data_IF_897037724763
#
_entry.id   IF_897037724763
#
_cell.length_a   1.000
_cell.length_b   1.000
_cell.length_c   1.000
_cell.angle_alpha   90.00
_cell.angle_beta   90.00
_cell.angle_gamma   90.00
#
_symmetry.space_group_name_H-M   'P 1'
#
loop_
_entity.id
_entity.type
_entity.pdbx_description
1 polymer ?
#
# COMPACT_ATOMS: atom_id res chain seq x y z
N UNK A 1 11.67 -2.12 -0.91
CA UNK A 1 10.36 -1.44 -1.90
C UNK A 1 10.32 0.34 -2.25
N UNK A 2 10.36 0.98 -1.15
CA UNK A 2 10.13 2.43 -1.25
C UNK A 2 11.85 2.75 -1.90
N UNK A 3 12.20 2.59 -1.17
CA UNK A 3 14.36 2.59 -1.61
C UNK A 3 14.29 2.71 -3.34
N UNK A 4 14.02 1.17 -3.57
CA UNK A 4 13.90 1.09 -5.38
C UNK A 4 12.87 1.97 -6.17
N UNK A 5 11.64 2.42 -5.42
CA UNK A 5 11.04 3.23 -5.74
C UNK A 5 11.85 4.83 -6.38
N UNK A 6 12.08 4.83 -5.16
CA UNK A 6 13.50 6.38 -4.80
C UNK A 6 14.11 6.53 -5.71
N UNK A 7 14.95 5.00 -5.94
CA UNK A 7 15.95 5.03 -7.13
C UNK A 7 15.69 5.50 -8.32
N UNK A 8 14.15 4.65 -8.50
CA UNK A 8 13.62 4.97 -9.68
C UNK A 8 13.24 6.70 -10.41
N UNK A 9 13.46 7.84 -9.12
CA UNK A 9 13.64 9.26 -9.43
C UNK A 9 11.79 9.77 -8.95
N UNK A 10 11.35 8.81 -7.99
CA UNK A 10 10.19 8.92 -7.38
C UNK A 10 9.95 9.02 -6.17
N UNK A 11 9.90 10.31 -5.64
CA UNK A 11 9.60 10.74 -4.23
C UNK A 11 8.54 9.80 -3.50
N UNK A 12 8.10 9.14 -2.62
CA UNK A 12 7.09 8.12 -2.16
C UNK A 12 6.47 8.13 -0.73
N UNK A 13 5.46 8.33 -0.32
CA UNK A 13 5.61 8.32 0.85
C UNK A 13 4.48 6.79 1.02
N UNK A 14 5.46 5.99 1.74
CA UNK A 14 4.39 4.66 1.80
C UNK A 14 3.93 4.49 3.65
N UNK A 15 2.22 4.10 3.63
CA UNK A 15 1.86 4.18 4.52
C UNK A 15 1.10 2.43 4.31
N UNK A 16 0.82 2.21 5.76
CA UNK A 16 -0.28 1.05 6.24
C UNK A 16 -1.10 1.57 6.85
N UNK A 17 -2.30 0.75 6.73
CA UNK A 17 -3.21 1.04 7.48
C UNK A 17 -3.95 -0.75 7.86
N UNK A 18 -3.81 -0.64 9.65
CA UNK A 18 -4.01 -2.24 9.98
C UNK A 18 -5.60 -1.91 10.14
N UNK A 19 -6.19 -3.16 9.63
CA UNK A 19 -7.57 -3.24 10.08
C UNK A 19 -8.13 -2.97 11.43
N UNK A 20 -9.22 -1.95 11.38
CA UNK A 20 -10.41 -1.94 12.46
C UNK A 20 -10.25 -3.06 13.32
N UNK A 21 -10.58 -3.55 14.90
CA UNK A 21 -10.44 -4.56 15.66
C UNK A 21 -8.87 -5.49 15.40
N UNK A 22 -8.06 -5.04 14.58
CA UNK A 22 -7.19 -5.76 14.70
C UNK A 22 -5.73 -5.22 15.41
N UNK A 23 -6.32 -4.41 16.54
CA UNK A 23 -5.76 -3.69 17.33
C UNK A 23 -4.23 -4.45 17.78
N UNK A 24 -4.25 -5.68 18.48
CA UNK A 24 -3.51 -6.53 18.98
C UNK A 24 -1.95 -6.84 18.29
N UNK A 25 -2.02 -6.69 16.50
CA UNK A 25 -1.09 -7.05 15.97
C UNK A 25 -0.40 -5.80 16.20
N UNK A 26 -1.04 -4.61 15.90
CA UNK A 26 -0.35 -3.19 15.00
C UNK A 26 0.77 -2.99 15.95
N UNK A 27 1.09 -3.17 17.64
CA UNK A 27 2.59 -3.08 17.73
C UNK A 27 3.20 -3.68 17.09
N UNK A 28 3.23 -5.18 17.17
CA UNK A 28 4.14 -6.48 16.26
C UNK A 28 4.74 -5.69 15.07
N UNK A 29 3.66 -5.07 14.49
CA UNK A 29 3.54 -4.93 12.84
C UNK A 29 4.30 -3.63 13.19
N UNK A 30 4.41 -2.04 13.83
CA UNK A 30 4.90 -0.79 14.00
C UNK A 30 6.88 -1.35 14.33
N UNK A 31 6.65 -2.55 14.88
CA UNK A 31 8.32 -3.03 15.67
C UNK A 31 9.32 -3.98 14.78
N UNK A 32 8.25 -4.07 13.38
CA UNK A 32 9.27 -5.03 12.31
C UNK A 32 9.34 -4.20 11.22
N UNK A 33 8.54 -2.99 11.22
CA UNK A 33 8.52 -2.02 9.76
C UNK A 33 9.05 -0.71 9.95
N UNK A 34 9.66 -0.16 9.21
CA UNK A 34 10.17 1.08 8.67
C UNK A 34 9.50 1.96 8.47
N UNK A 35 8.34 2.19 8.24
CA UNK A 35 7.49 3.16 7.75
C UNK A 35 6.50 3.07 8.69
N UNK A 36 5.57 3.95 8.48
CA UNK A 36 4.01 4.33 9.09
C UNK A 36 3.45 3.30 8.77
N UNK A 37 2.81 2.75 10.00
CA UNK A 37 1.63 1.73 10.29
C UNK A 37 0.56 2.96 11.45
N UNK A 38 -0.60 2.93 10.56
CA UNK A 38 -1.52 3.69 11.40
C UNK A 38 -2.50 2.50 12.07
N UNK A 39 -3.24 2.28 12.79
CA UNK A 39 -4.32 1.64 13.32
C UNK A 39 -5.79 2.28 12.54
N UNK A 40 -6.63 1.65 12.32
CA UNK A 40 -7.87 1.93 11.78
C UNK A 40 -8.80 2.01 12.74
N UNK A 41 -9.68 3.00 12.89
CA UNK A 41 -10.32 2.69 13.97
C UNK A 41 -12.30 2.77 13.57
N UNK A 42 -13.45 2.53 13.78
CA UNK A 42 -14.27 2.62 13.90
C UNK A 42 -15.32 3.92 13.39
N UNK A 43 -14.55 4.91 14.23
CA UNK A 43 -15.00 5.91 14.02
C UNK A 43 -14.57 6.62 12.86
N UNK A 44 -12.75 5.85 12.25
CA UNK A 44 -12.47 6.82 10.85
C UNK A 44 -13.13 5.92 9.65
N UNK A 45 -13.17 4.56 10.19
CA UNK A 45 -13.29 3.51 8.60
C UNK A 45 -12.61 3.73 7.51
N UNK A 46 -11.08 4.25 8.05
CA UNK A 46 -10.07 4.03 6.91
C UNK A 46 -10.53 3.33 5.33
N UNK A 47 -10.25 2.08 5.95
CA UNK A 47 -10.68 0.72 4.95
C UNK A 47 -12.07 1.02 4.33
N UNK A 48 -13.23 1.10 5.13
CA UNK A 48 -14.56 1.55 4.26
C UNK A 48 -14.50 2.74 3.59
N UNK A 49 -13.91 3.99 3.67
CA UNK A 49 -13.39 5.21 2.98
C UNK A 49 -12.93 4.75 1.57
N UNK A 50 -12.21 3.65 1.72
CA UNK A 50 -11.75 3.43 0.57
C UNK A 50 -11.61 2.39 -0.34
N UNK A 51 -13.20 1.56 0.14
CA UNK A 51 -13.71 0.64 -0.62
C UNK A 51 -12.97 -0.42 -0.25
N UNK A 52 -12.19 -0.91 0.53
CA UNK A 52 -10.77 -1.65 0.77
C UNK A 52 -10.62 -2.84 1.69
N UNK A 53 -9.93 -3.75 0.93
CA UNK A 53 -10.11 -5.32 1.65
C UNK A 53 -8.62 -5.46 1.81
N UNK A 54 -8.75 -6.30 2.95
CA UNK A 54 -7.21 -7.13 3.10
C UNK A 54 -6.44 -7.00 1.82
N UNK A 55 -5.31 -6.71 2.24
CA UNK A 55 -3.97 -6.68 1.09
C UNK A 55 -4.15 -6.25 -0.16
N UNK A 56 -5.21 -5.08 0.37
CA UNK A 56 -5.56 -4.37 -1.05
C UNK A 56 -4.12 -2.89 -1.16
N UNK A 57 -4.14 -2.49 -2.43
CA UNK A 57 -2.37 -1.75 -2.81
C UNK A 57 -3.30 -0.64 -3.43
N UNK A 58 -2.91 0.67 -2.99
CA UNK A 58 -3.12 2.44 -3.26
C UNK A 58 -2.44 2.60 -4.06
N UNK A 59 -2.13 3.90 -5.27
CA UNK A 59 -1.39 4.42 -5.21
C UNK A 59 -2.20 5.79 -5.63
N UNK A 60 -2.00 7.16 -4.87
CA UNK A 60 -2.30 7.93 -5.24
C UNK A 60 -0.61 9.39 -5.71
N UNK A 61 -1.74 10.15 -6.48
CA UNK A 61 -0.81 11.48 -7.07
C UNK A 61 -0.38 12.08 -6.39
N UNK A 62 0.55 12.94 -6.83
CA UNK A 62 1.30 13.93 -5.35
C UNK A 62 -0.35 15.12 -5.28
N UNK A 63 -1.28 15.32 -6.21
CA UNK A 63 -2.59 15.86 -6.28
C UNK A 63 -3.74 14.73 -5.00
N UNK A 64 -3.79 13.92 -4.55
CA UNK A 64 -4.07 13.17 -3.86
C UNK A 64 -4.97 12.05 -4.87
N UNK A 65 -4.79 12.27 -6.11
CA UNK A 65 -5.82 11.74 -7.25
C UNK A 65 -5.38 10.06 -6.65
N UNK A 66 -6.20 8.88 -6.08
CA UNK A 66 -6.56 7.78 -7.10
C UNK A 66 -5.56 6.91 -8.67
N UNK A 67 -4.30 6.91 -8.72
CA UNK A 67 -3.95 6.66 -10.30
C UNK A 67 -3.94 5.06 -10.38
N UNK A 68 -3.68 4.21 -9.50
CA UNK A 68 -3.80 2.86 -9.26
C UNK A 68 -4.34 1.94 -7.97
N UNK A 69 -4.95 1.07 -8.66
CA UNK A 69 -5.88 0.32 -7.43
C UNK A 69 -5.11 -1.08 -8.00
N UNK A 70 -4.97 -1.84 -6.65
CA UNK A 70 -4.78 -3.25 -6.89
C UNK A 70 -5.21 -4.02 -5.36
N UNK A 71 -6.43 -4.86 -6.05
CA UNK A 71 -7.15 -5.37 -4.96
C UNK A 71 -6.39 -6.65 -4.61
N UNK A 72 -6.58 -7.06 -3.67
CA UNK A 72 -6.77 -8.37 -3.11
C UNK A 72 -7.05 -9.66 -3.81
N UNK A 73 -6.72 -10.40 -4.85
CA UNK A 73 -6.94 -11.30 -5.33
C UNK A 73 -7.45 -10.87 -7.02
N UNK A 74 -7.25 -9.52 -6.90
CA UNK A 74 -7.14 -9.05 -8.64
C UNK A 74 -6.03 -9.33 -9.57
N UNK A 75 -6.10 -9.36 -10.48
CA UNK A 75 -5.25 -9.29 -11.73
C UNK A 75 -3.66 -9.42 -11.70
N UNK A 76 -3.21 -8.59 -10.88
CA UNK A 76 -1.97 -8.65 -10.54
C UNK A 76 -2.14 -8.85 -9.18
N UNK A 77 -1.38 -10.03 -8.71
CA UNK A 77 -1.23 -10.67 -7.11
C UNK A 77 -0.01 -9.59 -6.59
N UNK A 78 -0.53 -9.53 -5.30
CA UNK A 78 -0.31 -8.51 -4.41
C UNK A 78 0.91 -9.33 -3.32
N UNK A 79 0.77 -10.78 -3.22
CA UNK A 79 1.56 -11.61 -2.43
C UNK A 79 2.93 -11.43 -2.49
N UNK A 80 3.38 -10.03 -1.82
CA UNK A 80 4.74 -9.96 -1.82
C UNK A 80 6.25 -10.72 -1.40
N UNK A 81 5.74 -11.93 -0.85
CA UNK A 81 6.17 -13.21 -0.29
C UNK A 81 6.89 -13.85 -1.64
N UNK A 82 6.18 -14.00 -2.72
CA UNK A 82 6.54 -14.37 -4.39
C UNK A 82 6.77 -12.95 -4.50
N UNK A 83 8.65 -13.82 -5.65
CA UNK A 83 9.29 -12.93 -6.16
C UNK A 83 8.85 -12.40 -7.58
N UNK A 84 7.71 -13.08 -8.28
CA UNK A 84 7.39 -12.91 -9.24
C UNK A 84 6.28 -11.68 -9.09
N UNK A 85 5.08 -12.04 -8.33
CA UNK A 85 3.85 -11.19 -7.69
C UNK A 85 4.66 -9.48 -7.05
N UNK A 86 6.37 -9.77 -6.64
CA UNK A 86 6.59 -8.35 -6.41
C UNK A 86 7.54 -7.56 -7.33
N UNK A 87 7.72 -8.23 -8.03
CA UNK A 87 8.46 -7.61 -9.21
C UNK A 87 7.51 -6.87 -10.22
N UNK A 88 5.87 -7.61 -10.17
CA UNK A 88 5.26 -7.00 -10.82
C UNK A 88 4.61 -5.51 -10.03
N UNK A 89 4.22 -5.68 -8.78
CA UNK A 89 3.79 -4.36 -8.08
C UNK A 89 5.16 -3.41 -8.16
N UNK A 90 6.30 -4.21 -7.75
CA UNK A 90 7.29 -2.81 -8.01
C UNK A 90 7.38 -2.31 -9.54
N UNK A 91 7.58 -2.55 -10.72
CA UNK A 91 6.37 -2.25 -11.73
C UNK A 91 5.92 -1.74 -11.85
N UNK A 92 4.30 -1.87 -11.56
CA UNK A 92 3.40 -1.12 -11.34
C UNK A 92 3.33 0.38 -10.77
N UNK A 93 4.06 0.36 -9.69
CA UNK A 93 4.01 1.26 -8.54
C UNK A 93 5.22 2.44 -9.21
N UNK A 94 6.50 2.11 -9.80
CA UNK A 94 7.34 2.75 -10.52
C UNK A 94 6.80 3.63 -12.01
N UNK A 95 5.60 3.05 -12.43
CA UNK A 95 4.95 3.61 -13.52
C UNK A 95 3.64 4.35 -13.21
N UNK A 96 2.79 4.64 -12.08
CA UNK A 96 1.59 5.12 -11.84
C UNK A 96 1.96 6.63 -11.91
N UNK A 97 2.90 7.30 -11.43
CA UNK A 97 3.08 8.90 -11.53
C UNK A 97 3.78 9.18 -12.97
N UNK A 98 3.93 8.34 -14.17
CA UNK A 98 3.65 8.61 -15.35
C UNK A 98 3.65 8.78 -16.21
N UNK A 99 2.43 8.71 -15.85
CA UNK A 99 0.50 8.43 -16.94
C UNK A 99 0.71 10.50 -17.29
N UNK A 100 0.22 10.58 -18.06
CA UNK A 100 0.06 11.66 -18.64
C UNK A 100 -0.85 12.88 -17.72
#
# INVERSE_FOLDING_TARGET
MKEEIEKAGLKVNLVVVNLAGTADSVATLIAKGDFPILQDTDAVDAWGQHAGFKDDMMVYSKSGKLTTYLPYGGAIDTALGDAAAFAKVKSTWTQADKAP
#
